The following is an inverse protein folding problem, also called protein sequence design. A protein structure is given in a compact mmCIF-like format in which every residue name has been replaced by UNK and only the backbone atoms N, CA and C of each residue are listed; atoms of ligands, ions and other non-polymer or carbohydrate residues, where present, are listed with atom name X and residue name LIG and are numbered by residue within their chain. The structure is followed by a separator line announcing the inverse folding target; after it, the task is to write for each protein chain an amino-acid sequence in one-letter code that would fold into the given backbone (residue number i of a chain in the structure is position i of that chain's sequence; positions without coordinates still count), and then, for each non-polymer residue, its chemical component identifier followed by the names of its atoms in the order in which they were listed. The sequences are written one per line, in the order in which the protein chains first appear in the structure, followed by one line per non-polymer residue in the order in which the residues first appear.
data_IF_840764919395
#
_entry.id   IF_840764919395
#
_cell.length_a   1.000
_cell.length_b   1.000
_cell.length_c   1.000
_cell.angle_alpha   90.00
_cell.angle_beta   90.00
_cell.angle_gamma   90.00
#
_symmetry.space_group_name_H-M   'P 1'
#
loop_
_entity.id
_entity.type
_entity.pdbx_description
1 polymer ?
#
# COMPACT_ATOMS: atom_id res chain seq x y z
N UNK A 1 -49.76 -44.10 46.72
CA UNK A 1 -48.18 -44.89 46.93
C UNK A 1 -47.34 -43.74 46.15
N UNK A 2 -46.76 -43.39 47.37
CA UNK A 2 -45.33 -43.85 47.94
C UNK A 2 -44.27 -43.37 47.17
N UNK A 3 -43.41 -42.54 47.67
CA UNK A 3 -41.82 -42.33 48.08
C UNK A 3 -40.79 -42.53 46.67
N UNK A 4 -40.17 -41.84 46.52
CA UNK A 4 -39.19 -40.76 47.26
C UNK A 4 -38.77 -39.90 46.51
N UNK A 5 -38.33 -38.31 46.81
CA UNK A 5 -37.76 -38.10 47.99
C UNK A 5 -36.28 -37.74 48.04
N UNK A 6 -35.54 -37.29 48.08
CA UNK A 6 -35.31 -35.69 48.54
C UNK A 6 -34.18 -35.25 48.25
N UNK A 7 -33.81 -34.43 47.77
CA UNK A 7 -32.51 -32.66 47.89
C UNK A 7 -31.48 -33.12 49.24
N UNK A 8 -30.45 -32.69 49.59
CA UNK A 8 -29.95 -32.03 50.27
C UNK A 8 -28.43 -30.55 49.96
N UNK A 9 -29.43 -29.73 49.84
CA UNK A 9 -28.00 -28.51 49.78
C UNK A 9 -28.13 -27.81 51.55
N UNK A 10 -27.50 -26.84 51.61
CA UNK A 10 -26.06 -25.98 51.07
C UNK A 10 -24.64 -26.61 52.43
N UNK A 11 -24.32 -25.12 52.62
CA UNK A 11 -23.93 -23.90 52.87
C UNK A 11 -22.48 -23.36 53.03
N UNK A 12 -22.22 -22.35 52.12
CA UNK A 12 -21.50 -20.88 53.23
C UNK A 12 -20.11 -20.75 53.84
N UNK A 13 -18.78 -20.58 53.37
CA UNK A 13 -18.10 -19.15 53.78
C UNK A 13 -17.55 -19.02 54.79
N UNK A 14 -16.26 -18.34 54.72
CA UNK A 14 -15.60 -17.50 55.33
C UNK A 14 -14.27 -18.26 55.99
N UNK A 15 -13.15 -18.14 56.08
CA UNK A 15 -12.38 -16.14 55.71
C UNK A 15 -10.75 -16.29 56.73
N UNK A 16 -10.03 -15.45 56.03
CA UNK A 16 -8.74 -15.46 57.19
C UNK A 16 -7.69 -16.76 56.98
N UNK A 17 -6.33 -16.42 57.53
CA UNK A 17 -5.51 -15.56 56.97
C UNK A 17 -4.11 -16.40 57.25
N UNK A 18 -2.99 -15.73 56.49
CA UNK A 18 -1.96 -15.49 56.76
C UNK A 18 -0.66 -16.80 57.12
N UNK A 19 0.48 -16.85 56.35
CA UNK A 19 1.93 -16.36 56.36
C UNK A 19 3.02 -16.76 55.70
N UNK A 20 3.61 -15.62 55.43
CA UNK A 20 5.06 -15.99 54.99
C UNK A 20 5.95 -16.51 55.61
N UNK A 21 6.88 -17.22 55.81
CA UNK A 21 8.28 -16.81 55.24
C UNK A 21 9.38 -17.73 54.25
N UNK A 22 9.74 -17.54 53.65
CA UNK A 22 11.13 -18.63 52.95
C UNK A 22 11.68 -18.11 51.73
N UNK A 23 12.60 -17.60 51.96
CA UNK A 23 13.75 -17.41 51.07
C UNK A 23 14.28 -18.75 50.35
N UNK A 24 15.15 -19.26 49.63
CA UNK A 24 16.69 -19.41 49.35
C UNK A 24 17.44 -18.72 48.00
N UNK A 25 18.77 -18.22 48.73
CA UNK A 25 20.04 -17.99 48.13
C UNK A 25 19.71 -17.70 46.60
N UNK A 26 20.12 -16.45 46.62
CA UNK A 26 21.03 -15.90 45.54
C UNK A 26 22.50 -16.46 45.41
N UNK A 27 22.71 -17.31 44.47
CA UNK A 27 23.99 -17.86 44.22
C UNK A 27 24.42 -17.50 43.23
N UNK A 28 25.60 -16.65 43.59
CA UNK A 28 26.35 -15.59 42.54
C UNK A 28 27.90 -16.99 41.93
N UNK A 29 27.37 -16.99 40.80
CA UNK A 29 28.15 -17.65 39.88
C UNK A 29 29.53 -16.98 39.54
N UNK A 30 29.96 -16.11 39.85
CA UNK A 30 31.03 -15.87 39.34
C UNK A 30 31.63 -17.12 37.85
N UNK A 31 32.36 -16.68 36.72
CA UNK A 31 32.87 -17.74 35.43
C UNK A 31 32.66 -17.26 34.68
N UNK A 32 33.77 -15.89 34.46
CA UNK A 32 34.70 -16.01 32.86
C UNK A 32 33.96 -16.01 31.43
N UNK A 33 33.33 -14.95 31.18
CA UNK A 33 33.50 -14.27 29.50
C UNK A 33 34.95 -14.12 28.84
N UNK A 34 35.15 -14.38 28.10
CA UNK A 34 36.44 -14.13 27.09
C UNK A 34 36.45 -12.87 26.52
N UNK A 35 37.13 -12.15 26.69
CA UNK A 35 36.99 -10.78 26.36
C UNK A 35 37.21 -10.79 24.54
N UNK A 36 36.80 -10.40 23.33
CA UNK A 36 36.79 -9.83 22.18
C UNK A 36 38.17 -9.63 22.19
N UNK A 37 39.32 -10.18 21.86
CA UNK A 37 40.40 -9.24 20.91
C UNK A 37 40.19 -8.21 20.01
N UNK A 38 40.18 -6.50 20.36
CA UNK A 38 40.52 -5.82 19.44
C UNK A 38 41.63 -5.90 18.66
N UNK A 39 41.42 -5.45 17.21
CA UNK A 39 42.78 -6.05 16.35
C UNK A 39 43.74 -4.58 16.64
N UNK A 40 44.85 -4.64 16.83
CA UNK A 40 45.86 -2.90 17.07
C UNK A 40 45.98 -2.38 15.78
N UNK A 41 45.98 -1.25 15.52
CA UNK A 41 45.90 -0.59 14.90
C UNK A 41 47.62 0.22 15.02
N UNK A 42 48.21 0.65 14.26
CA UNK A 42 49.31 0.69 13.76
C UNK A 42 49.24 2.67 13.95
N UNK A 43 49.79 3.52 14.99
CA UNK A 43 49.49 5.17 15.25
C UNK A 43 50.71 5.46 13.73
N UNK A 44 50.39 6.51 13.24
CA UNK A 44 50.40 7.55 12.49
C UNK A 44 52.06 7.53 12.37
N UNK A 45 52.87 8.01 10.83
CA UNK A 45 53.58 8.89 10.36
C UNK A 45 53.33 9.89 9.24
N UNK A 46 53.06 10.76 9.75
CA UNK A 46 52.65 12.71 9.28
C UNK A 46 53.92 13.07 8.74
N UNK A 47 54.35 13.03 7.44
CA UNK A 47 54.76 14.25 6.63
C UNK A 47 54.13 15.23 5.95
N UNK A 48 54.23 16.50 6.35
CA UNK A 48 53.34 17.94 5.64
C UNK A 48 53.93 17.76 4.53
N UNK A 49 53.18 19.18 3.99
CA UNK A 49 53.01 19.70 2.92
C UNK A 49 54.28 20.89 3.14
N UNK A 50 55.20 21.00 1.87
CA UNK A 50 55.85 22.34 1.22
C UNK A 50 55.56 22.33 -0.07
N UNK A 51 55.26 23.59 -0.70
CA UNK A 51 55.34 24.39 -1.62
C UNK A 51 56.04 25.16 -1.83
N UNK A 52 56.57 25.31 -3.74
CA UNK A 52 57.08 26.66 -3.63
C UNK A 52 56.82 27.27 -4.85
N UNK A 53 56.97 28.57 -4.96
CA UNK A 53 56.34 29.65 -5.46
C UNK A 53 57.21 30.42 -6.61
N UNK A 54 56.60 30.91 -7.73
CA UNK A 54 57.55 31.32 -8.39
C UNK A 54 58.48 32.62 -8.17
N UNK A 55 59.39 32.80 -9.10
CA UNK A 55 59.97 34.10 -9.86
C UNK A 55 60.49 33.80 -10.99
N UNK A 56 60.72 35.60 -11.85
CA UNK A 56 60.19 35.76 -12.88
C UNK A 56 61.66 35.65 -14.08
N UNK A 57 61.67 35.39 -15.63
CA UNK A 57 61.83 36.28 -16.89
C UNK A 57 63.14 36.62 -16.84
N UNK A 58 64.11 36.88 -18.43
CA UNK A 58 63.82 36.36 -19.27
C UNK A 58 64.84 36.73 -20.27
N UNK A 59 65.13 36.25 -21.71
CA UNK A 59 64.40 36.01 -23.11
C UNK A 59 66.15 35.63 -24.04
N UNK A 60 66.30 34.95 -24.56
CA UNK A 60 66.29 35.68 -26.08
C UNK A 60 66.58 34.73 -28.01
N UNK A 61 65.79 34.94 -28.48
CA UNK A 61 66.52 34.45 -30.32
C UNK A 61 66.62 33.48 -31.00
N UNK A 62 65.99 32.81 -32.29
CA UNK A 62 65.92 32.18 -33.00
C UNK A 62 67.23 31.96 -33.57
N UNK A 63 67.34 30.94 -34.39
CA UNK A 63 68.47 30.99 -35.56
C UNK A 63 67.59 30.36 -36.39
N UNK A 64 68.15 30.42 -38.43
CA UNK A 64 67.68 30.02 -39.38
C UNK A 64 67.62 28.65 -39.99
N UNK A 65 66.77 28.32 -41.26
CA UNK A 65 66.93 27.49 -42.03
C UNK A 65 68.13 27.08 -42.71
N UNK A 66 68.56 25.30 -43.07
CA UNK A 66 69.27 24.82 -44.62
C UNK A 66 69.22 23.48 -45.02
N UNK A 67 68.79 23.01 -45.87
CA UNK A 67 68.18 21.71 -46.33
C UNK A 67 68.84 20.43 -46.36
N UNK A 68 68.03 19.45 -46.64
CA UNK A 68 68.49 17.98 -46.53
C UNK A 68 69.08 17.51 -47.74
N UNK A 69 70.65 16.81 -47.42
CA UNK A 69 71.18 16.13 -48.10
C UNK A 69 70.50 14.77 -47.93
N UNK A 70 70.49 14.16 -49.37
CA UNK A 70 69.75 12.34 -49.65
C UNK A 70 71.01 11.52 -50.36
N UNK A 71 71.25 10.69 -49.71
CA UNK A 71 71.55 9.21 -50.36
C UNK A 71 71.33 8.20 -50.11
N UNK A 72 70.98 7.26 -51.04
CA UNK A 72 70.55 5.77 -50.73
C UNK A 72 71.36 4.61 -50.56
N UNK A 73 71.07 4.00 -49.11
CA UNK A 73 72.06 2.65 -49.62
C UNK A 73 70.89 1.33 -49.40
N UNK A 74 71.03 0.78 -50.57
CA UNK A 74 70.52 -0.62 -50.58
C UNK A 74 71.24 -1.33 -50.06
N UNK A 75 70.49 -2.33 -48.61
CA UNK A 75 70.99 -3.21 -48.09
C UNK A 75 69.67 -4.45 -48.02
N UNK A 76 70.15 -5.16 -48.98
CA UNK A 76 69.22 -6.50 -49.24
C UNK A 76 68.85 -7.18 -47.79
N UNK A 77 67.74 -6.58 -47.14
CA UNK A 77 67.27 -7.81 -46.03
C UNK A 77 65.67 -8.66 -47.00
N UNK A 78 66.29 -10.00 -46.44
CA UNK A 78 65.00 -10.68 -47.44
C UNK A 78 63.30 -10.39 -46.67
N UNK A 79 62.54 -10.40 -47.61
CA UNK A 79 61.43 -9.83 -46.85
C UNK A 79 60.36 -10.52 -45.66
N UNK A 80 60.37 -10.25 -44.88
CA UNK A 80 59.55 -10.59 -43.47
C UNK A 80 58.33 -11.20 -44.33
N UNK A 81 57.78 -12.36 -43.69
CA UNK A 81 56.55 -13.12 -44.00
C UNK A 81 55.35 -12.24 -43.38
N UNK A 82 54.73 -12.40 -44.50
CA UNK A 82 53.57 -11.41 -44.51
C UNK A 82 52.73 -11.60 -42.77
N UNK A 83 52.86 -10.52 -42.15
CA UNK A 83 52.23 -10.94 -40.99
C UNK A 83 49.89 -10.66 -40.83
N UNK A 84 49.97 -12.03 -40.63
CA UNK A 84 48.68 -12.36 -40.56
C UNK A 84 47.99 -11.07 -40.15
N UNK A 85 46.68 -10.39 -41.10
CA UNK A 85 45.79 -9.61 -40.48
C UNK A 85 45.22 -10.64 -39.48
N UNK A 86 44.58 -9.98 -38.82
CA UNK A 86 43.52 -11.15 -37.62
C UNK A 86 42.07 -11.96 -38.66
N UNK A 87 42.31 -12.79 -38.81
CA UNK A 87 41.35 -13.58 -39.89
C UNK A 87 40.39 -13.92 -38.88
N UNK A 88 39.95 -13.32 -37.64
CA UNK A 88 38.92 -13.22 -36.47
C UNK A 88 37.60 -12.27 -37.15
N UNK A 89 36.82 -13.03 -37.86
CA UNK A 89 35.98 -12.83 -38.60
C UNK A 89 34.51 -12.33 -37.41
N UNK A 90 34.66 -13.06 -35.68
CA UNK A 90 33.77 -13.19 -34.67
C UNK A 90 34.39 -11.79 -33.91
N UNK A 91 35.77 -11.82 -33.46
CA UNK A 91 36.12 -10.39 -33.13
C UNK A 91 35.48 -8.65 -33.86
N UNK A 92 35.79 -9.34 -35.33
CA UNK A 92 34.53 -7.83 -36.09
C UNK A 92 33.51 -8.02 -35.57
N UNK A 93 32.95 -8.76 -36.01
CA UNK A 93 31.33 -9.04 -35.91
C UNK A 93 31.08 -8.79 -34.37
N UNK A 94 31.45 -9.23 -33.32
CA UNK A 94 31.70 -8.58 -32.25
C UNK A 94 31.80 -7.27 -31.49
N UNK A 95 32.64 -6.40 -32.45
CA UNK A 95 32.79 -5.08 -31.99
C UNK A 95 31.25 -4.59 -33.07
N UNK A 96 30.85 -5.09 -34.26
CA UNK A 96 29.85 -4.22 -34.85
C UNK A 96 28.63 -4.57 -33.81
N UNK A 97 28.13 -5.61 -33.33
CA UNK A 97 27.04 -5.77 -33.00
C UNK A 97 26.76 -5.62 -31.30
N UNK A 98 27.80 -4.84 -30.51
CA UNK A 98 27.49 -3.82 -29.72
C UNK A 98 26.82 -2.24 -30.05
N UNK A 99 28.12 -1.98 -31.12
CA UNK A 99 26.91 -1.09 -31.33
C UNK A 99 25.35 -0.83 -32.01
N UNK A 100 25.46 -1.72 -32.92
CA UNK A 100 24.05 -2.13 -33.40
C UNK A 100 22.96 -2.77 -32.60
N UNK A 101 23.17 -2.77 -31.32
CA UNK A 101 22.20 -3.77 -30.28
C UNK A 101 22.14 -2.31 -29.41
N UNK A 102 23.04 -1.33 -29.01
CA UNK A 102 22.58 0.29 -28.61
C UNK A 102 21.88 1.16 -29.68
N UNK A 103 22.17 0.53 -30.78
CA UNK A 103 21.06 1.58 -32.02
C UNK A 103 19.72 0.94 -32.09
N UNK A 104 19.76 -0.37 -31.89
CA UNK A 104 18.40 -0.86 -31.91
C UNK A 104 17.49 -0.33 -30.40
N UNK A 105 18.27 -0.58 -29.49
CA UNK A 105 17.36 0.03 -28.17
C UNK A 105 17.43 1.44 -27.95
N UNK A 106 17.79 2.14 -28.84
CA UNK A 106 17.91 3.55 -28.51
C UNK A 106 16.85 3.84 -29.80
N UNK A 107 16.85 3.10 -30.55
CA UNK A 107 15.60 3.24 -31.78
C UNK A 107 14.01 2.91 -31.24
N UNK A 108 14.48 1.97 -30.47
CA UNK A 108 12.95 0.95 -29.40
C UNK A 108 12.60 2.08 -29.01
N UNK A 109 13.61 3.21 -27.95
CA UNK A 109 13.40 3.69 -26.84
C UNK A 109 12.59 4.85 -27.08
N UNK A 110 13.12 5.26 -28.36
CA UNK A 110 12.89 6.60 -28.80
C UNK A 110 11.44 6.60 -29.72
N UNK A 111 11.28 5.21 -30.20
CA UNK A 111 9.95 4.58 -30.72
C UNK A 111 8.70 5.17 -29.94
N UNK A 112 9.16 4.27 -28.57
CA UNK A 112 8.36 4.54 -27.13
C UNK A 112 7.64 6.08 -27.16
N UNK A 113 8.58 6.74 -26.98
CA UNK A 113 8.09 8.42 -26.53
C UNK A 113 7.74 8.85 -27.93
N UNK A 114 8.21 8.63 -29.28
CA UNK A 114 7.82 9.77 -30.45
C UNK A 114 6.99 8.86 -30.73
N UNK A 115 6.08 8.09 -31.30
CA UNK A 115 5.26 7.15 -31.72
C UNK A 115 3.66 7.87 -30.60
N UNK A 116 3.40 7.41 -29.30
CA UNK A 116 2.49 8.51 -28.71
C UNK A 116 2.59 10.10 -28.84
N UNK A 117 3.56 10.33 -29.02
CA UNK A 117 3.33 12.11 -29.33
C UNK A 117 2.98 12.50 -30.84
N UNK A 118 3.31 11.39 -31.68
CA UNK A 118 3.10 12.13 -32.50
C UNK A 118 1.60 11.18 -33.04
N UNK A 119 1.05 10.22 -32.26
CA UNK A 119 -0.06 9.91 -32.18
C UNK A 119 -0.70 11.08 -31.59
N UNK A 120 -0.53 11.80 -30.43
CA UNK A 120 -1.21 12.92 -29.79
C UNK A 120 -1.00 13.81 -30.60
N UNK A 121 -0.50 14.39 -31.60
CA UNK A 121 -0.32 15.67 -33.01
C UNK A 121 -1.28 14.79 -33.89
N UNK A 122 -1.68 14.00 -34.63
CA UNK A 122 -2.33 13.39 -35.27
C UNK A 122 -3.79 12.64 -35.64
N UNK A 123 -3.56 11.96 -34.12
CA UNK A 123 -5.09 11.06 -33.50
C UNK A 123 -6.38 12.30 -33.62
N UNK A 124 -7.47 12.17 -34.57
CA UNK A 124 -8.55 13.01 -34.40
C UNK A 124 -8.98 12.74 -33.18
N UNK A 125 -9.43 13.88 -32.49
CA UNK A 125 -9.97 14.56 -30.69
C UNK A 125 -10.79 13.80 -31.15
N UNK A 126 -11.88 12.48 -30.57
CA UNK A 126 -12.70 12.26 -30.30
C UNK A 126 -13.68 13.17 -29.72
N UNK A 127 -14.76 14.12 -30.46
CA UNK A 127 -15.04 15.04 -29.61
C UNK A 127 -16.71 14.26 -28.98
N UNK A 128 -16.34 13.90 -27.71
CA UNK A 128 -17.47 13.41 -26.83
C UNK A 128 -18.50 14.63 -26.55
N UNK A 129 -19.82 14.58 -26.37
CA UNK A 129 -20.76 15.75 -26.36
C UNK A 129 -20.68 16.22 -25.03
N UNK A 130 -19.99 17.29 -25.04
CA UNK A 130 -19.96 18.51 -24.16
C UNK A 130 -21.29 18.50 -23.05
N UNK A 131 -21.48 17.93 -22.45
CA UNK A 131 -22.52 17.88 -21.00
C UNK A 131 -21.98 18.99 -20.30
N UNK A 132 -22.33 19.78 -19.95
CA UNK A 132 -21.95 21.64 -19.25
C UNK A 132 -22.36 20.92 -17.64
N UNK A 133 -21.91 20.08 -16.63
CA UNK A 133 -22.20 20.75 -14.94
C UNK A 133 -22.60 22.33 -15.07
N UNK A 134 -23.81 22.49 -13.98
CA UNK A 134 -24.26 23.78 -13.78
C UNK A 134 -23.48 23.67 -12.45
N UNK A 135 -22.43 25.23 -12.24
CA UNK A 135 -22.24 24.99 -11.21
C UNK A 135 -22.97 25.52 -9.74
N UNK A 136 -23.91 24.39 -9.33
CA UNK A 136 -23.92 24.79 -7.57
C UNK A 136 -23.19 24.41 -6.39
N UNK A 137 -23.02 25.96 -6.14
CA UNK A 137 -21.76 25.81 -4.81
C UNK A 137 -22.25 25.16 -3.62
N UNK A 138 -20.79 24.56 -3.33
CA UNK A 138 -20.68 23.97 -1.96
C UNK A 138 -19.27 23.94 -2.03
N UNK A 139 -19.12 25.02 -1.55
CA UNK A 139 -17.64 25.22 -0.90
C UNK A 139 -17.61 24.50 1.10
N UNK A 140 -16.64 23.18 0.89
CA UNK A 140 -16.23 23.11 1.82
C UNK A 140 -15.25 21.54 1.71
N UNK A 141 -13.86 21.26 2.17
CA UNK A 141 -13.25 20.43 2.26
C UNK A 141 -12.81 19.78 0.72
N UNK A 142 -11.68 20.17 -0.26
CA UNK A 142 -11.56 19.85 -1.27
C UNK A 142 -10.27 18.71 -1.02
N UNK A 143 -10.83 17.57 -0.43
CA UNK A 143 -10.57 16.16 -1.46
C UNK A 143 -10.75 15.58 -2.58
N UNK A 144 -9.97 15.67 -3.12
CA UNK A 144 -10.77 15.16 -4.46
C UNK A 144 -10.89 13.53 -4.72
N UNK A 145 -12.21 13.86 -5.03
CA UNK A 145 -13.27 12.25 -4.70
C UNK A 145 -12.67 11.47 -5.47
N UNK A 146 -12.65 9.98 -4.59
CA UNK A 146 -11.95 9.30 -5.75
C UNK A 146 -13.18 7.90 -6.07
N UNK A 147 -13.49 7.78 -7.20
CA UNK A 147 -14.12 7.14 -8.07
C UNK A 147 -14.07 5.48 -8.37
N UNK A 148 -15.26 4.89 -8.92
CA UNK A 148 -14.71 3.57 -9.08
C UNK A 148 -14.13 3.28 -10.25
N UNK A 149 -13.53 2.26 -10.88
CA UNK A 149 -13.51 2.23 -12.45
C UNK A 149 -14.43 2.42 -13.20
N UNK A 150 -14.36 2.90 -14.16
CA UNK A 150 -15.75 3.31 -15.35
C UNK A 150 -16.78 2.35 -15.46
N UNK A 151 -15.86 0.89 -16.19
CA UNK A 151 -16.88 -0.33 -15.37
C UNK A 151 -17.46 -1.06 -14.33
N UNK A 152 -17.41 -0.52 -13.42
CA UNK A 152 -17.77 -0.97 -11.81
C UNK A 152 -18.05 0.43 -11.59
N UNK A 153 -18.79 1.68 -11.92
CA UNK A 153 -19.17 2.63 -11.19
C UNK A 153 -20.96 1.69 -11.20
N UNK A 154 -21.28 1.49 -11.00
CA UNK A 154 -22.50 1.10 -10.53
C UNK A 154 -23.43 2.22 -10.92
N UNK A 155 -23.60 3.73 -11.04
CA UNK A 155 -23.80 4.73 -11.06
C UNK A 155 -24.11 4.86 -13.03
N UNK A 156 -22.93 4.51 -13.67
CA UNK A 156 -23.02 4.44 -14.90
C UNK A 156 -23.63 3.47 -15.37
N UNK A 157 -24.14 1.92 -14.88
CA UNK A 157 -24.27 0.92 -15.38
C UNK A 157 -25.66 -0.05 -13.86
N UNK A 158 -26.38 0.77 -13.91
CA UNK A 158 -27.34 0.51 -13.01
C UNK A 158 -28.04 -0.96 -13.26
N UNK A 159 -28.23 -1.04 -14.75
CA UNK A 159 -29.19 -2.24 -15.01
C UNK A 159 -27.95 -3.47 -15.18
N UNK A 160 -26.99 -3.27 -14.72
CA UNK A 160 -25.72 -3.99 -15.06
C UNK A 160 -25.92 -5.54 -14.17
N UNK A 161 -26.29 -6.95 -14.83
CA UNK A 161 -26.35 -7.88 -14.07
C UNK A 161 -24.76 -8.38 -13.05
N UNK A 162 -24.71 -9.69 -11.71
CA UNK A 162 -24.25 -10.05 -11.50
C UNK A 162 -23.01 -10.46 -12.00
N UNK A 163 -23.32 -11.05 -13.09
CA UNK A 163 -22.38 -11.35 -14.55
C UNK A 163 -21.19 -10.09 -14.93
N UNK A 164 -22.09 -9.42 -15.54
CA UNK A 164 -21.16 -8.34 -16.24
C UNK A 164 -20.59 -7.35 -15.09
N UNK A 165 -20.89 -7.36 -14.30
CA UNK A 165 -19.86 -6.16 -13.12
C UNK A 165 -19.00 -8.06 -12.70
N UNK A 166 -18.90 -8.69 -12.58
CA UNK A 166 -17.79 -9.27 -11.66
C UNK A 166 -16.88 -9.51 -13.63
N UNK A 167 -17.35 -10.00 -14.93
CA UNK A 167 -16.72 -9.70 -15.95
C UNK A 167 -16.14 -8.26 -16.33
N UNK A 168 -16.32 -7.43 -15.82
CA UNK A 168 -15.88 -5.90 -15.75
C UNK A 168 -14.89 -5.79 -14.66
N UNK A 169 -14.82 -6.40 -13.71
CA UNK A 169 -13.82 -6.57 -12.46
C UNK A 169 -12.31 -7.16 -12.80
N UNK A 170 -12.81 -8.67 -13.71
CA UNK A 170 -11.73 -9.28 -14.40
C UNK A 170 -11.33 -8.71 -15.28
N UNK A 171 -11.87 -8.06 -16.23
CA UNK A 171 -11.65 -7.08 -17.37
C UNK A 171 -10.55 -6.03 -17.17
N UNK A 172 -11.16 -5.40 -16.19
CA UNK A 172 -10.27 -4.32 -15.40
C UNK A 172 -8.97 -4.98 -14.23
N UNK A 173 -8.98 -5.63 -14.10
CA UNK A 173 -8.14 -6.53 -13.49
C UNK A 173 -7.45 -6.78 -14.72
N UNK A 174 -7.55 -7.67 -15.74
CA UNK A 174 -6.21 -8.00 -16.56
C UNK A 174 -5.73 -7.07 -17.50
N UNK A 175 -6.21 -5.99 -17.50
CA UNK A 175 -5.34 -4.43 -17.77
C UNK A 175 -4.43 -4.03 -17.35
N UNK A 176 -4.50 -4.00 -16.34
CA UNK A 176 -3.30 -3.84 -14.95
C UNK A 176 -1.66 -5.04 -15.33
N UNK A 177 -2.28 -6.22 -15.76
CA UNK A 177 -1.11 -7.39 -16.34
C UNK A 177 0.32 -6.61 -16.78
N UNK A 178 -0.14 -6.01 -17.75
CA UNK A 178 0.92 -5.43 -18.72
C UNK A 178 1.77 -4.16 -18.17
N UNK A 179 0.84 -3.04 -17.23
CA UNK A 179 1.70 -2.38 -16.70
C UNK A 179 2.78 -2.84 -15.49
N UNK A 180 2.14 -3.93 -14.26
CA UNK A 180 2.28 -4.46 -13.72
C UNK A 180 3.66 -5.21 -13.80
N UNK A 181 3.73 -5.39 -15.08
CA UNK A 181 5.11 -6.68 -15.50
C UNK A 181 5.81 -5.51 -15.76
N UNK A 182 5.89 -4.75 -16.29
CA UNK A 182 6.44 -3.71 -17.00
C UNK A 182 7.05 -2.74 -15.74
N UNK A 183 6.77 -2.17 -14.95
CA UNK A 183 7.26 -1.23 -13.97
C UNK A 183 7.49 -2.44 -12.75
N UNK A 184 7.31 -3.68 -12.79
CA UNK A 184 8.01 -4.41 -12.07
C UNK A 184 7.26 -4.79 -10.95
N UNK A 185 6.01 -4.20 -10.66
CA UNK A 185 5.41 -4.73 -9.67
C UNK A 185 4.58 -5.79 -9.09
N UNK A 186 4.98 -7.18 -9.99
CA UNK A 186 4.75 -8.29 -9.93
C UNK A 186 5.43 -8.49 -8.84
N UNK A 187 7.07 -8.50 -9.23
CA UNK A 187 7.90 -8.23 -8.05
C UNK A 187 7.82 -8.09 -6.57
N UNK A 188 6.86 -6.98 -6.38
CA UNK A 188 7.21 -6.05 -5.22
C UNK A 188 6.20 -6.70 -4.61
N UNK A 189 4.88 -7.08 -5.16
CA UNK A 189 3.87 -7.60 -4.61
C UNK A 189 4.37 -8.99 -4.00
N UNK A 190 4.90 -10.29 -4.65
CA UNK A 190 5.53 -11.05 -3.87
C UNK A 190 6.68 -10.73 -2.83
N UNK A 191 6.93 -9.25 -3.03
CA UNK A 191 7.89 -8.91 -2.03
C UNK A 191 7.32 -8.94 -0.27
N UNK A 192 5.82 -8.13 -0.63
CA UNK A 192 4.71 -8.03 0.12
C UNK A 192 4.28 -9.56 1.04
N UNK A 193 4.12 -10.56 -0.06
CA UNK A 193 3.43 -11.71 0.42
C UNK A 193 4.49 -12.36 0.99
N UNK A 194 6.03 -12.10 0.88
CA UNK A 194 6.89 -12.54 1.95
C UNK A 194 7.08 -11.83 3.24
N UNK A 195 7.26 -11.01 3.24
CA UNK A 195 7.02 -9.99 4.44
C UNK A 195 5.88 -9.91 5.34
N UNK A 196 4.36 -10.36 4.88
CA UNK A 196 3.30 -10.70 5.82
C UNK A 196 3.54 -12.19 6.56
N UNK A 197 3.56 -11.88 7.90
CA UNK A 197 3.50 -12.41 8.88
C UNK A 197 2.44 -12.19 9.92
N UNK A 198 2.27 -13.46 10.86
CA UNK A 198 1.37 -13.32 11.77
C UNK A 198 -0.32 -13.84 11.38
N UNK A 199 -1.15 -12.98 12.15
CA UNK A 199 -2.20 -12.23 11.89
C UNK A 199 -1.74 -10.77 10.67
N UNK A 200 -3.02 -11.45 9.30
CA UNK A 200 -2.49 -10.54 8.89
C UNK A 200 -3.75 -9.81 8.27
N UNK A 201 -4.03 -8.37 7.99
CA UNK A 201 -5.08 -7.74 6.89
C UNK A 201 -4.42 -7.30 5.82
N UNK A 202 -5.33 -7.63 4.42
CA UNK A 202 -5.10 -6.88 3.76
C UNK A 202 -5.80 -5.58 3.64
N UNK A 203 -5.49 -4.36 3.72
CA UNK A 203 -6.58 -3.39 2.92
C UNK A 203 -6.69 -3.08 1.26
N UNK A 204 -7.89 -2.89 1.22
CA UNK A 204 -8.04 -2.55 -0.75
C UNK A 204 -7.66 -3.75 -1.37
N UNK A 205 -7.84 -5.18 -0.72
CA UNK A 205 -7.70 -6.56 -1.62
C UNK A 205 -8.13 -6.39 -2.74
N UNK A 206 -8.94 -5.48 -3.07
CA UNK A 206 -9.43 -5.65 -4.64
C UNK A 206 -9.97 -7.18 -4.77
N UNK A 207 -9.42 -7.24 -6.35
CA UNK A 207 -9.52 -9.03 -6.60
C UNK A 207 -8.69 -9.88 -6.23
N UNK A 208 -7.90 -9.47 -5.17
CA UNK A 208 -6.75 -10.19 -4.76
C UNK A 208 -5.77 -10.63 -5.32
N UNK A 209 -5.47 -9.51 -6.16
CA UNK A 209 -3.67 -10.05 -6.85
C UNK A 209 -2.72 -10.24 -5.86
N UNK A 210 -2.65 -10.14 -4.58
CA UNK A 210 -1.42 -10.35 -3.66
C UNK A 210 -1.94 -11.93 -3.05
N UNK A 211 -2.60 -12.68 -3.16
CA UNK A 211 -3.48 -13.75 -2.50
C UNK A 211 -2.24 -15.13 -2.63
N UNK A 212 -2.12 -15.24 -3.94
CA UNK A 212 -1.01 -15.85 -4.71
C UNK A 212 0.14 -15.84 -4.26
N UNK A 213 0.98 -14.72 -3.38
CA UNK A 213 2.19 -14.39 -3.05
C UNK A 213 2.35 -14.38 -1.48
N UNK A 214 0.93 -14.27 -0.52
CA UNK A 214 1.05 -15.47 0.70
C UNK A 214 1.38 -16.88 0.65
N UNK A 215 2.20 -17.06 1.53
CA UNK A 215 2.26 -18.41 2.04
C UNK A 215 1.13 -19.42 3.06
N UNK A 216 0.40 -19.90 2.71
CA UNK A 216 -1.00 -20.28 2.89
C UNK A 216 -0.72 -21.25 4.09
N UNK A 217 0.78 -22.16 3.73
CA UNK A 217 1.45 -23.00 5.35
C UNK A 217 0.43 -23.46 6.50
N UNK A 218 0.57 -22.16 7.46
CA UNK A 218 0.62 -21.78 8.95
C UNK A 218 -1.45 -21.94 9.02
N UNK A 219 -2.35 -20.77 8.31
CA UNK A 219 -3.43 -20.97 7.73
C UNK A 219 -4.33 -22.33 7.39
N UNK A 220 -3.54 -23.11 6.33
CA UNK A 220 -4.46 -24.63 6.38
C UNK A 220 -3.98 -25.63 7.11
N UNK A 221 -2.72 -25.22 8.33
CA UNK A 221 -2.44 -26.39 9.15
C UNK A 221 -3.38 -25.99 9.97
N UNK A 222 -3.32 -25.21 10.60
CA UNK A 222 -3.95 -24.25 11.83
C UNK A 222 -2.93 -24.59 12.87
N UNK A 223 -2.08 -24.89 13.20
CA UNK A 223 -0.93 -24.35 13.75
C UNK A 223 0.01 -23.45 13.93
N UNK A 224 0.01 -22.68 14.59
CA UNK A 224 1.53 -21.52 14.68
C UNK A 224 2.84 -22.23 14.37
N UNK A 225 3.04 -22.15 13.25
CA UNK A 225 4.68 -22.80 13.08
C UNK A 225 5.89 -21.59 14.28
N UNK A 226 6.78 -22.57 14.27
CA UNK A 226 7.85 -22.28 14.97
C UNK A 226 8.13 -20.59 14.33
N UNK A 227 8.25 -20.29 13.11
CA UNK A 227 8.81 -19.61 11.70
C UNK A 227 7.53 -18.06 12.10
N UNK A 228 6.69 -17.79 12.62
CA UNK A 228 6.07 -16.64 12.78
C UNK A 228 5.56 -16.35 11.52
N UNK A 229 5.02 -18.10 10.56
CA UNK A 229 3.80 -17.45 9.02
C UNK A 229 3.03 -17.41 9.43
N UNK A 230 1.97 -17.28 8.59
CA UNK A 230 0.76 -16.21 8.06
C UNK A 230 -0.32 -17.63 8.80
N UNK A 231 -0.76 -16.98 10.08
CA UNK A 231 -1.88 -17.47 10.99
C UNK A 231 -3.08 -17.47 10.62
N UNK A 232 -3.37 -16.33 10.21
CA UNK A 232 -4.87 -15.69 9.67
C UNK A 232 -4.62 -14.60 8.32
N UNK A 233 -5.84 -14.86 7.60
CA UNK A 233 -5.88 -13.50 6.79
C UNK A 233 -6.73 -12.83 6.52
N UNK A 234 -7.01 -11.56 6.62
CA UNK A 234 -8.60 -10.82 6.03
C UNK A 234 -8.45 -9.74 5.42
N UNK A 235 -9.30 -10.25 4.22
CA UNK A 235 -9.34 -9.16 3.19
C UNK A 235 -10.19 -8.22 3.62
N UNK A 236 -9.98 -6.56 2.91
CA UNK A 236 -11.23 -5.79 2.84
C UNK A 236 -11.13 -5.02 1.36
N UNK A 237 -12.41 -4.88 0.66
CA UNK A 237 -12.73 -4.52 0.09
C UNK A 237 -14.02 -3.62 -0.18
N UNK A 238 -14.04 -2.42 -0.90
CA UNK A 238 -15.35 -1.38 -0.62
C UNK A 238 -16.18 -1.93 -1.90
N UNK A 239 -15.20 -3.21 -2.98
CA UNK A 239 -16.31 -3.37 -4.15
C UNK A 239 -16.83 -4.61 -4.22
N UNK A 240 -17.77 -5.17 -3.73
CA UNK A 240 -18.71 -6.19 -3.69
C UNK A 240 -18.22 -7.24 -4.98
N UNK A 241 -18.45 -6.71 -6.37
CA UNK A 241 -18.31 -7.03 -6.89
C UNK A 241 -16.36 -7.67 -7.52
N UNK A 242 -15.82 -7.25 -7.06
CA UNK A 242 -14.05 -6.94 -6.37
C UNK A 242 -13.93 -8.44 -6.21
N UNK A 243 -14.34 -8.18 -4.42
CA UNK A 243 -14.75 -9.82 -3.64
C UNK A 243 -15.07 -10.71 -3.95
N UNK A 244 -16.01 -10.75 -5.15
CA UNK A 244 -16.07 -11.17 -6.16
C UNK A 244 -15.31 -12.50 -6.67
N UNK A 245 -14.18 -11.72 -7.32
CA UNK A 245 -12.91 -11.94 -7.87
C UNK A 245 -12.01 -12.56 -7.19
N UNK A 246 -12.03 -11.77 -5.89
CA UNK A 246 -10.43 -12.02 -5.02
C UNK A 246 -11.08 -13.28 -4.20
N UNK A 247 -12.78 -13.28 -3.96
CA UNK A 247 -12.92 -15.12 -3.41
C UNK A 247 -12.26 -16.71 -4.48
N UNK A 248 -12.76 -15.88 -5.41
CA UNK A 248 -12.31 -17.47 -6.56
C UNK A 248 -10.78 -17.18 -6.43
N UNK A 249 -9.61 -16.20 -6.42
CA UNK A 249 -8.12 -16.84 -6.41
C UNK A 249 -8.12 -16.88 -4.79
N UNK A 250 -8.52 -16.86 -3.77
CA UNK A 250 -8.47 -17.19 -2.68
C UNK A 250 -8.82 -18.54 -2.10
N UNK A 251 -9.72 -19.23 -3.71
CA UNK A 251 -9.90 -21.04 -3.77
C UNK A 251 -8.75 -21.16 -4.45
N UNK A 252 -8.01 -20.71 -5.34
CA UNK A 252 -7.35 -21.08 -6.18
C UNK A 252 -5.67 -20.75 -5.73
N UNK A 253 -5.55 -19.80 -4.77
CA UNK A 253 -4.36 -19.60 -3.77
C UNK A 253 -4.40 -20.85 -2.47
N UNK A 254 -5.33 -20.89 -2.06
CA UNK A 254 -4.87 -21.28 -0.48
C UNK A 254 -4.46 -22.83 -1.02
N UNK A 255 -4.18 -24.21 -0.26
CA UNK A 255 -4.08 -25.05 -0.75
C UNK A 255 -5.33 -26.07 -0.33
N UNK A 256 -5.94 -26.91 -0.73
CA UNK A 256 -7.09 -27.77 -0.95
C UNK A 256 -8.27 -27.08 -0.51
N UNK A 257 -8.33 -26.21 -0.42
CA UNK A 257 -9.49 -24.85 -0.70
C UNK A 257 -10.50 -25.46 -1.80
N UNK A 258 -10.07 -25.45 -3.18
CA UNK A 258 -10.50 -26.06 -4.37
C UNK A 258 -11.69 -27.12 -4.03
N UNK A 259 -11.45 -28.24 -3.29
CA UNK A 259 -12.25 -29.32 -3.01
C UNK A 259 -13.25 -28.49 -2.26
N UNK A 260 -13.55 -28.34 -1.56
CA UNK A 260 -14.58 -27.50 -0.66
C UNK A 260 -15.45 -26.63 -0.98
N UNK A 261 -14.35 -25.52 -2.03
CA UNK A 261 -14.84 -24.29 -2.29
C UNK A 261 -15.49 -24.01 -3.97
N UNK A 262 -16.38 -24.03 -4.59
CA UNK A 262 -16.48 -23.92 -6.12
C UNK A 262 -16.15 -22.89 -6.36
N UNK A 263 -15.71 -22.70 -7.52
CA UNK A 263 -15.95 -20.98 -8.39
C UNK A 263 -17.49 -20.88 -8.40
N UNK A 264 -17.64 -19.48 -8.56
CA UNK A 264 -18.97 -18.92 -9.02
C UNK A 264 -19.12 -17.54 -10.24
N UNK A 265 -19.53 -17.64 -11.34
CA UNK A 265 -19.39 -16.94 -12.37
C UNK A 265 -21.04 -16.01 -11.83
N UNK A 266 -21.98 -15.96 -11.03
CA UNK A 266 -22.11 -15.36 -10.25
C UNK A 266 -22.57 -15.54 -9.01
N UNK A 267 -22.16 -14.48 -7.61
CA UNK A 267 -22.72 -15.01 -6.37
C UNK A 267 -23.48 -13.51 -5.71
N UNK A 268 -24.18 -13.21 -5.34
CA UNK A 268 -24.88 -12.03 -4.75
C UNK A 268 -24.07 -12.14 -3.23
N UNK A 269 -22.82 -10.99 -3.35
CA UNK A 269 -22.01 -10.68 -1.73
C UNK A 269 -23.01 -9.57 -1.03
N UNK A 270 -23.01 -9.66 0.11
CA UNK A 270 -23.11 -8.62 1.02
C UNK A 270 -22.61 -7.12 0.81
N UNK A 271 -23.80 -6.20 0.33
CA UNK A 271 -23.36 -4.86 0.16
C UNK A 271 -21.99 -4.45 1.27
N UNK A 272 -22.46 -4.87 2.52
CA UNK A 272 -20.97 -4.79 3.75
C UNK A 272 -21.43 -5.98 4.78
N UNK A 273 -20.11 -6.04 5.04
CA UNK A 273 -19.74 -7.28 6.28
C UNK A 273 -18.98 -8.26 5.62
N UNK A 274 -19.23 -9.47 6.20
CA UNK A 274 -18.33 -10.84 5.94
C UNK A 274 -18.87 -11.71 4.70
N UNK A 275 -18.20 -11.78 3.94
CA UNK A 275 -18.47 -11.99 2.65
C UNK A 275 -17.75 -13.31 2.20
N UNK A 276 -16.68 -14.02 2.76
CA UNK A 276 -16.12 -14.85 2.40
C UNK A 276 -15.87 -15.64 3.87
N UNK A 277 -15.61 -16.68 4.59
CA UNK A 277 -14.96 -17.18 5.26
C UNK A 277 -14.99 -18.68 5.32
N UNK A 278 -13.56 -19.41 5.64
CA UNK A 278 -13.50 -20.61 5.55
C UNK A 278 -12.00 -20.92 6.36
N UNK A 279 -12.16 -22.23 6.44
CA UNK A 279 -10.85 -22.70 7.20
C UNK A 279 -10.91 -22.48 9.07
N UNK A 280 -12.04 -22.42 9.40
CA UNK A 280 -12.73 -22.05 10.85
C UNK A 280 -12.22 -20.73 10.86
N UNK A 281 -12.37 -19.78 9.93
CA UNK A 281 -12.14 -18.39 9.77
C UNK A 281 -10.99 -17.60 9.44
N UNK A 282 -9.99 -18.74 9.91
CA UNK A 282 -8.61 -18.32 9.32
C UNK A 282 -8.54 -17.74 8.11
N UNK A 283 -9.41 -17.90 6.92
CA UNK A 283 -9.29 -16.62 5.81
C UNK A 283 -10.34 -16.05 5.84
N UNK A 284 -10.82 -15.33 5.75
CA UNK A 284 -12.04 -14.28 5.51
C UNK A 284 -11.69 -13.30 4.34
N UNK A 285 -12.75 -12.90 4.09
CA UNK A 285 -12.91 -11.21 2.70
C UNK A 285 -14.33 -10.94 3.47
N UNK A 286 -14.17 -9.61 3.79
CA UNK A 286 -15.03 -8.28 4.21
C UNK A 286 -15.57 -7.53 3.12
N UNK A 287 -16.63 -7.13 2.66
CA UNK A 287 -16.90 -6.38 1.57
C UNK A 287 -17.27 -4.79 2.84
N UNK A 288 -16.09 -3.93 2.78
CA UNK A 288 -16.09 -3.05 3.29
C UNK A 288 -15.28 -1.82 3.21
N UNK A 289 -15.94 -0.89 3.40
CA UNK A 289 -14.66 0.94 3.54
C UNK A 289 -13.44 0.82 4.52
N UNK A 290 -12.21 0.67 4.32
CA UNK A 290 -11.03 0.73 4.86
C UNK A 290 -10.63 2.35 5.89
N UNK A 291 -11.26 2.92 5.25
CA UNK A 291 -11.73 4.38 6.29
C UNK A 291 -12.87 4.18 7.25
N UNK A 292 -12.96 3.13 7.12
CA UNK A 292 -14.05 3.01 8.13
C UNK A 292 -13.52 1.87 9.21
N UNK A 293 -14.58 1.18 9.95
CA UNK A 293 -14.45 0.19 11.09
C UNK A 293 -13.97 -1.02 10.12
N UNK A 294 -12.46 -1.18 10.77
CA UNK A 294 -11.93 -2.47 10.20
C UNK A 294 -12.08 -4.17 10.83
N UNK A 295 -12.69 -5.03 10.46
CA UNK A 295 -12.79 -6.41 11.15
C UNK A 295 -11.48 -6.69 12.19
N UNK A 296 -11.72 -6.99 13.12
CA UNK A 296 -10.46 -7.89 13.75
C UNK A 296 -10.23 -9.45 14.19
N UNK A 297 -9.01 -9.95 13.79
CA UNK A 297 -8.10 -10.82 13.89
C UNK A 297 -9.02 -12.01 14.98
N UNK A 298 -9.26 -13.17 14.38
CA UNK A 298 -9.75 -14.59 14.82
C UNK A 298 -9.20 -14.77 16.96
N UNK A 299 -7.89 -14.68 16.64
CA UNK A 299 -7.37 -15.11 17.92
C UNK A 299 -5.89 -14.10 18.09
N UNK A 300 -5.61 -12.97 17.42
CA UNK A 300 -4.42 -11.84 18.29
C UNK A 300 -4.77 -11.78 19.43
N UNK A 301 -3.79 -11.28 19.84
CA UNK A 301 -3.71 -10.46 21.58
C UNK A 301 -4.34 -9.30 21.43
N UNK A 302 -4.95 -8.98 22.40
CA UNK A 302 -5.67 -7.71 22.03
C UNK A 302 -6.47 -7.04 20.94
N UNK A 303 -6.72 -8.52 20.22
CA UNK A 303 -7.63 -8.07 18.64
C UNK A 303 -6.55 -7.25 18.08
N UNK A 304 -5.65 -7.27 17.87
CA UNK A 304 -5.02 -6.46 16.61
C UNK A 304 -4.15 -7.52 15.81
N UNK A 305 -3.92 -7.15 14.50
CA UNK A 305 -3.33 -7.85 13.46
C UNK A 305 -1.57 -7.42 13.56
N UNK A 306 -0.36 -8.65 13.28
CA UNK A 306 0.81 -8.51 13.23
C UNK A 306 1.75 -7.76 12.21
N UNK A 307 0.56 -7.71 11.17
CA UNK A 307 0.83 -7.23 9.46
C UNK A 307 -0.60 -6.63 9.53
N UNK A 308 -0.39 -5.52 8.45
CA UNK A 308 -1.51 -4.41 7.72
C UNK A 308 -0.57 -4.51 6.59
N UNK A 309 -1.45 -4.62 5.29
CA UNK A 309 -0.76 -4.96 4.12
C UNK A 309 -1.85 -3.69 3.16
N UNK A 310 -1.10 -3.18 2.17
CA UNK A 310 -1.99 -2.50 1.05
C UNK A 310 -1.16 -2.85 0.09
N UNK A 311 -1.58 -2.35 -1.23
CA UNK A 311 -1.23 -2.35 -2.61
C UNK A 311 -2.07 -1.51 -3.25
N UNK A 312 -1.64 -0.01 -3.65
CA UNK A 312 -2.80 0.73 -4.33
C UNK A 312 -4.12 1.56 -4.06
N UNK A 313 -3.69 1.68 -2.44
CA UNK A 313 -4.97 1.74 -1.68
C UNK A 313 -4.75 3.48 -1.52
N UNK A 314 -3.45 4.23 -1.15
CA UNK A 314 -3.56 5.73 -0.83
C UNK A 314 -3.93 6.65 -2.04
N UNK A 315 -3.92 5.92 -3.13
CA UNK A 315 -4.37 6.57 -4.29
C UNK A 315 -5.79 6.55 -4.61
N UNK A 316 -6.71 5.65 -3.95
CA UNK A 316 -7.89 5.14 -4.65
C UNK A 316 -9.02 5.28 -3.36
N UNK A 317 -8.52 6.35 -2.02
CA UNK A 317 -9.28 6.75 -0.78
C UNK A 317 -9.86 7.90 -1.46
N UNK A 318 -11.18 8.57 -0.56
CA UNK A 318 -10.69 9.48 -0.16
C UNK A 318 -10.10 11.07 0.61
N UNK A 319 -9.53 9.90 2.19
CA UNK A 319 -8.65 10.50 3.09
C UNK A 319 -7.59 9.66 3.30
N UNK A 320 -6.73 9.59 2.81
CA UNK A 320 -5.46 8.96 2.68
C UNK A 320 -4.91 8.80 4.25
N UNK A 321 -4.89 9.78 4.90
CA UNK A 321 -4.73 9.85 6.49
C UNK A 321 -5.67 8.98 7.52
N UNK A 322 -7.04 8.71 6.89
CA UNK A 322 -8.20 8.10 7.53
C UNK A 322 -7.92 6.82 7.45
N UNK A 323 -7.76 6.26 6.51
CA UNK A 323 -6.87 4.69 6.23
C UNK A 323 -5.87 4.82 6.92
N UNK A 324 -4.58 5.74 6.85
CA UNK A 324 -3.84 5.12 7.75
C UNK A 324 -4.04 5.19 9.32
N UNK A 325 -5.03 5.79 10.22
CA UNK A 325 -5.34 5.88 11.35
C UNK A 325 -5.71 4.81 12.02
N UNK A 326 -7.47 4.13 10.63
CA UNK A 326 -7.67 3.11 10.81
C UNK A 326 -6.82 1.97 10.75
N UNK A 327 -5.61 1.97 9.87
CA UNK A 327 -4.58 0.47 10.09
C UNK A 327 -3.67 0.66 11.43
N UNK A 328 -3.68 1.86 11.78
CA UNK A 328 -2.53 2.32 13.33
C UNK A 328 -3.75 1.79 14.20
N UNK A 329 -4.95 1.45 14.08
CA UNK A 329 -6.38 1.40 15.03
C UNK A 329 -6.38 -0.28 15.16
N UNK A 330 -5.54 -0.91 14.05
CA UNK A 330 -6.10 -2.16 14.14
C UNK A 330 -4.28 -2.90 14.23
N UNK A 331 -3.33 -2.30 14.04
CA UNK A 331 -1.98 -3.17 13.98
C UNK A 331 -1.32 -3.46 15.56
N UNK A 332 -0.70 -3.73 15.96
CA UNK A 332 -0.20 -4.06 17.14
C UNK A 332 0.64 -3.07 17.24
N UNK A 333 0.93 -2.51 18.00
CA UNK A 333 1.77 -1.69 19.26
C UNK A 333 3.57 -2.42 19.05
N UNK A 334 4.15 -1.12 18.82
CA UNK A 334 6.20 -1.69 18.86
C UNK A 334 6.65 -3.17 18.27
N UNK A 335 5.49 -4.32 18.11
CA UNK A 335 5.74 -5.27 17.12
C UNK A 335 4.97 -5.33 16.02
N UNK A 336 3.54 -5.05 15.38
CA UNK A 336 3.20 -5.17 14.50
C UNK A 336 3.80 -4.12 13.04
N UNK A 337 3.95 -4.41 11.94
CA UNK A 337 4.02 -3.90 10.73
C UNK A 337 2.38 -3.31 9.91
N UNK A 338 2.96 -2.02 9.49
CA UNK A 338 2.22 -1.63 7.69
C UNK A 338 2.86 -1.51 6.86
N UNK A 339 2.92 -2.23 6.02
CA UNK A 339 3.72 -2.70 4.91
C UNK A 339 2.89 -2.07 3.91
N UNK A 340 2.96 -1.16 2.80
CA UNK A 340 2.05 -0.22 1.73
C UNK A 340 2.73 -0.28 0.34
N UNK A 341 2.69 -1.00 -0.70
CA UNK A 341 2.96 -0.57 -2.02
C UNK A 341 2.05 0.37 -2.57
N UNK A 342 2.45 1.82 -3.09
CA UNK A 342 1.95 3.05 -3.14
C UNK A 342 1.83 3.32 -4.55
N UNK A 343 1.28 4.09 -5.61
CA UNK A 343 1.59 4.15 -7.09
C UNK A 343 1.07 6.59 -6.25
N UNK A 344 2.25 7.29 -7.26
CA UNK A 344 1.90 8.35 -6.77
C UNK A 344 2.80 9.19 -7.68
N UNK A 345 3.09 10.30 -7.37
CA UNK A 345 4.07 11.54 -7.60
C UNK A 345 5.21 10.96 -7.78
N UNK A 346 6.12 11.03 -8.97
CA UNK A 346 7.52 10.50 -8.82
C UNK A 346 8.31 11.45 -8.50
N UNK A 347 9.78 11.76 -8.93
CA UNK A 347 10.74 13.00 -8.22
C UNK A 347 11.60 13.61 -9.40
N UNK A 348 11.04 13.39 -10.94
CA UNK A 348 11.15 14.35 -11.52
C UNK A 348 10.19 15.22 -11.90
N UNK A 349 10.15 16.52 -11.51
CA UNK A 349 9.43 17.76 -12.12
C UNK A 349 8.76 17.86 -13.48
N UNK A 350 9.86 17.34 -14.55
CA UNK A 350 9.23 17.29 -15.54
C UNK A 350 8.27 16.28 -16.04
N UNK A 351 8.63 14.99 -15.72
CA UNK A 351 8.04 13.73 -16.00
C UNK A 351 6.33 13.75 -15.22
N UNK A 352 6.50 14.11 -13.93
CA UNK A 352 5.12 14.71 -13.31
C UNK A 352 4.60 15.75 -13.85
N UNK A 353 4.63 16.71 -14.30
CA UNK A 353 4.02 17.51 -15.48
C UNK A 353 3.86 17.28 -16.52
N UNK A 354 4.53 16.43 -17.35
CA UNK A 354 4.22 16.57 -18.55
C UNK A 354 3.18 14.38 -19.03
N UNK A 355 3.48 13.96 -17.94
CA UNK A 355 2.84 12.60 -17.94
C UNK A 355 2.32 12.41 -16.60
N UNK A 356 1.93 12.11 -15.68
CA UNK A 356 1.64 12.14 -14.88
C UNK A 356 0.40 13.13 -14.52
N UNK A 357 0.67 14.41 -14.54
CA UNK A 357 -0.14 15.41 -13.87
C UNK A 357 -1.25 15.50 -14.98
N UNK A 358 -0.51 15.51 -16.36
CA UNK A 358 -1.27 16.01 -17.97
C UNK A 358 -2.21 15.12 -18.34
N UNK A 359 -2.45 13.69 -17.70
CA UNK A 359 -3.34 12.85 -18.08
C UNK A 359 -4.03 12.11 -16.60
N UNK A 360 -3.67 12.91 -15.59
CA UNK A 360 -4.60 12.80 -14.45
C UNK A 360 -6.00 12.84 -14.23
N UNK A 361 -6.63 13.06 -14.92
CA UNK A 361 -8.17 13.14 -15.59
C UNK A 361 -8.38 11.92 -16.20
N UNK A 362 -7.94 11.39 -17.16
CA UNK A 362 -7.94 10.66 -17.38
C UNK A 362 -8.07 9.19 -17.17
N UNK A 363 -7.00 8.90 -16.37
CA UNK A 363 -6.49 8.25 -15.48
C UNK A 363 -7.62 7.76 -14.17
N UNK A 364 -8.17 8.76 -13.72
CA UNK A 364 -9.36 9.01 -12.88
C UNK A 364 -10.32 8.60 -13.57
N UNK A 365 -10.56 8.34 -14.49
CA UNK A 365 -11.78 8.26 -15.58
C UNK A 365 -12.07 7.42 -15.87
N UNK A 366 -10.67 6.23 -16.27
CA UNK A 366 -10.50 4.73 -16.43
C UNK A 366 -10.98 4.03 -15.20
N UNK A 367 -9.66 4.39 -14.39
CA UNK A 367 -9.01 3.72 -12.95
C UNK A 367 -9.93 4.19 -11.84
N UNK A 368 -10.57 5.26 -11.45
CA UNK A 368 -11.23 6.08 -10.48
C UNK A 368 -10.30 6.43 -9.41
N UNK A 369 -8.94 6.17 -9.35
CA UNK A 369 -7.79 6.70 -8.43
C UNK A 369 -7.08 7.69 -8.99
N UNK A 370 -6.58 8.60 -8.35
CA UNK A 370 -5.58 9.83 -8.47
C UNK A 370 -3.88 9.41 -8.78
N UNK A 371 -3.25 8.86 -9.71
CA UNK A 371 -1.98 8.22 -9.78
C UNK A 371 -0.92 9.24 -9.15
N UNK A 372 -1.49 10.80 -9.70
CA UNK A 372 -0.93 12.01 -9.06
C UNK A 372 -0.90 12.49 -8.31
N UNK A 373 -0.97 11.55 -7.06
CA UNK A 373 -1.21 11.85 -5.09
C UNK A 373 -0.08 11.89 -4.95
N UNK A 374 0.38 13.23 -4.17
CA UNK A 374 1.54 13.31 -3.03
C UNK A 374 1.55 11.83 -1.91
N UNK A 375 1.91 11.03 -2.02
CA UNK A 375 1.88 9.56 -1.43
C UNK A 375 2.80 10.14 0.23
N UNK A 376 3.81 10.78 -0.22
CA UNK A 376 5.15 11.04 0.90
C UNK A 376 4.16 12.42 1.65
N UNK A 377 3.67 13.13 1.26
CA UNK A 377 3.21 13.94 1.79
C UNK A 377 1.99 13.62 2.73
N UNK A 378 0.79 13.04 2.13
CA UNK A 378 -0.10 12.07 2.95
C UNK A 378 0.45 11.18 3.85
N UNK A 379 1.56 10.21 3.92
CA UNK A 379 2.14 9.44 4.48
C UNK A 379 2.53 10.65 6.24
N UNK A 380 3.34 11.43 5.34
CA UNK A 380 4.13 12.15 6.79
C UNK A 380 3.25 13.75 7.74
N UNK A 381 2.29 13.29 6.75
CA UNK A 381 0.94 14.03 7.51
C UNK A 381 0.00 13.11 8.34
N UNK A 382 0.39 11.96 8.39
CA UNK A 382 -0.46 10.92 8.77
C UNK A 382 0.34 10.63 10.03
N UNK A 383 2.05 10.38 10.19
CA UNK A 383 2.65 10.47 11.39
C UNK A 383 2.67 11.89 12.55
N UNK A 384 2.46 12.66 11.58
CA UNK A 384 1.88 13.66 12.59
C UNK A 384 0.56 13.97 13.45
N UNK A 385 -0.57 13.40 12.71
CA UNK A 385 -1.75 13.43 12.93
C UNK A 385 -2.47 11.76 14.10
N UNK A 386 -1.90 11.26 13.71
CA UNK A 386 -2.10 9.76 14.43
C UNK A 386 -1.11 9.55 15.48
N UNK A 387 -1.89 9.77 17.12
CA UNK A 387 -1.00 9.12 17.65
C UNK A 387 -0.08 7.73 17.77
N UNK A 388 0.81 8.08 17.62
CA UNK A 388 2.11 6.79 18.19
C UNK A 388 2.54 6.32 16.67
N UNK A 389 1.58 6.69 15.33
CA UNK A 389 2.60 6.17 14.23
C UNK A 389 3.73 6.65 13.70
N UNK A 390 4.49 6.11 13.02
CA UNK A 390 5.80 6.50 12.80
C UNK A 390 6.39 5.79 11.26
N UNK A 391 6.77 6.37 10.92
CA UNK A 391 7.33 5.98 9.30
C UNK A 391 9.03 5.13 9.77
N UNK A 392 9.31 3.84 9.61
CA UNK A 392 9.78 3.05 9.49
C UNK A 392 11.05 3.52 8.37
N UNK A 393 10.31 3.55 7.30
CA UNK A 393 10.83 3.15 5.91
C UNK A 393 10.41 3.97 5.10
N UNK A 394 10.66 4.89 4.00
CA UNK A 394 10.21 5.08 3.02
C UNK A 394 11.37 4.90 1.55
N UNK A 395 10.54 4.22 0.51
CA UNK A 395 11.85 3.92 -0.44
C UNK A 395 10.98 4.46 -1.48
N UNK A 396 11.63 4.38 -2.33
CA UNK A 396 11.19 4.45 -3.81
C UNK A 396 11.88 3.37 -5.26
N UNK A 397 11.22 2.03 -5.15
CA UNK A 397 11.92 1.09 -5.82
C UNK A 397 12.32 1.70 -7.31
N UNK A 398 12.71 0.70 -8.25
CA UNK A 398 13.38 0.49 -9.15
C UNK A 398 13.13 1.94 -10.22
N UNK A 399 14.47 2.58 -10.45
CA UNK A 399 14.74 3.43 -11.69
C UNK A 399 13.90 3.55 -12.88
N UNK A 400 13.77 2.46 -13.03
CA UNK A 400 12.76 2.69 -14.76
C UNK A 400 11.55 3.25 -14.43
N UNK A 401 11.03 3.41 -12.88
CA UNK A 401 10.03 3.35 -12.35
C UNK A 401 9.57 5.16 -12.28
N UNK A 402 10.83 6.13 -12.92
CA UNK A 402 11.04 7.41 -12.35
C UNK A 402 10.52 7.59 -11.11
N UNK A 403 10.52 7.27 -10.03
CA UNK A 403 9.98 7.48 -8.87
C UNK A 403 8.77 7.59 -8.37
N UNK A 404 7.82 6.76 -9.20
CA UNK A 404 6.13 7.01 -9.04
C UNK A 404 5.57 6.12 -7.83
N UNK A 405 6.52 4.63 -8.13
CA UNK A 405 6.15 3.85 -6.97
C UNK A 405 6.52 4.03 -5.41
N UNK A 406 6.52 3.50 -4.66
CA UNK A 406 6.93 3.75 -2.98
C UNK A 406 6.94 2.25 -2.79
N UNK A 407 7.40 2.11 -1.69
CA UNK A 407 7.65 0.92 -0.54
C UNK A 407 7.53 1.42 0.90
N UNK A 408 6.64 1.79 1.59
CA UNK A 408 6.51 2.38 2.49
C UNK A 408 6.27 0.91 3.92
N UNK A 409 6.96 1.32 4.97
CA UNK A 409 6.70 0.88 6.37
C UNK A 409 6.51 1.59 7.49
N UNK A 410 5.37 1.13 8.02
CA UNK A 410 5.28 2.01 9.27
C UNK A 410 5.00 1.77 10.83
N UNK A 411 4.82 1.47 12.04
CA UNK A 411 4.41 0.71 12.42
C UNK A 411 4.07 1.94 14.03
N UNK A 412 3.22 1.33 14.87
CA UNK A 412 2.47 2.43 15.97
C UNK A 412 3.65 1.98 17.10
N UNK A 413 4.32 3.01 17.70
CA UNK A 413 5.15 3.33 19.01
C UNK A 413 3.97 3.45 20.14
N UNK A 414 4.15 2.20 21.08
CA UNK A 414 3.22 2.61 22.30
C UNK A 414 3.19 3.94 23.34
N UNK A 415 4.97 4.04 23.64
CA UNK A 415 4.67 5.55 24.47
C UNK A 415 4.62 6.82 23.64
N UNK A 416 4.75 7.04 22.34
CA UNK A 416 4.28 8.37 22.02
C UNK A 416 2.60 8.03 21.94
N UNK A 417 1.36 6.88 22.15
CA UNK A 417 0.45 7.62 22.61
C UNK A 417 0.04 8.16 23.36
N UNK A 418 -0.95 9.81 23.79
CA UNK A 418 -1.17 9.85 24.67
C UNK A 418 -1.87 8.94 25.77
N UNK A 419 -1.49 8.57 26.74
CA UNK A 419 -2.30 8.10 28.03
C UNK A 419 -3.24 8.95 28.04
N UNK A 420 -4.74 7.90 27.69
CA UNK A 420 -5.73 8.23 27.29
C UNK A 420 -6.18 8.96 29.10
N UNK A 421 -6.39 10.33 28.71
CA UNK A 421 -7.11 10.81 30.24
C UNK A 421 -8.39 10.01 30.80
N UNK A 422 -8.00 9.27 31.80
CA UNK A 422 -9.47 9.06 32.58
C UNK A 422 -10.53 9.80 32.87
N UNK A 423 -11.49 9.38 31.95
CA UNK A 423 -12.35 10.05 32.24
C UNK A 423 -13.19 10.21 33.69
N UNK A 424 -13.43 10.58 34.43
CA UNK A 424 -13.60 10.47 36.17
C UNK A 424 -15.23 9.91 36.26
N UNK A 425 -14.52 9.26 36.87
CA UNK A 425 -16.37 8.08 36.86
C UNK A 425 -17.06 9.16 38.20
N UNK A 426 -17.20 9.74 38.25
CA UNK A 426 -17.01 10.79 39.20
C UNK A 426 -18.39 11.97 39.47
N UNK A 427 -19.91 11.61 38.46
CA UNK A 427 -21.06 12.80 38.99
C UNK A 427 -22.11 11.48 38.64
N UNK A 428 -22.63 11.11 40.17
CA UNK A 428 -23.92 10.62 40.65
C UNK A 428 -25.01 11.33 40.93
N UNK A 429 -25.64 11.87 39.96
CA UNK A 429 -26.98 12.30 40.60
C UNK A 429 -27.53 11.93 41.39
N UNK A 430 -27.56 12.68 42.33
CA UNK A 430 -28.44 12.05 44.11
C UNK A 430 -29.71 12.07 43.18
N UNK A 431 -30.45 11.31 43.09
CA UNK A 431 -32.10 11.16 42.95
C UNK A 431 -32.87 11.68 44.61
N UNK A 432 -32.78 12.77 44.99
CA UNK A 432 -33.63 13.32 45.81
C UNK A 432 -35.21 12.89 46.30
N UNK A 433 -35.24 12.09 47.28
CA UNK A 433 -37.14 11.52 47.39
C UNK A 433 -37.98 12.68 47.96
N UNK A 434 -38.35 13.07 46.43
CA UNK A 434 -39.47 13.80 46.75
C UNK A 434 -41.10 13.17 46.95
N UNK A 435 -41.58 13.74 48.07
CA UNK A 435 -43.15 12.75 47.89
C UNK A 435 -44.28 13.44 47.36
N UNK A 436 -45.12 12.29 46.96
CA UNK A 436 -46.11 12.72 46.42
C UNK A 436 -47.32 12.91 46.93
N UNK A 437 -48.30 14.19 46.86
CA UNK A 437 -49.89 14.43 47.00
C UNK A 437 -50.09 15.27 45.83
N UNK A 438 -50.87 15.03 45.07
CA UNK A 438 -52.50 15.23 45.52
C UNK A 438 -53.30 15.69 45.29
N UNK A 439 -53.81 16.00 43.93
CA UNK A 439 -55.27 16.23 44.27
C UNK A 439 -55.62 16.85 42.48
N UNK A 440 -56.89 16.37 42.39
CA UNK A 440 -58.22 16.94 41.57
C UNK A 440 -58.47 17.18 39.86
N UNK A 441 -58.93 16.10 39.30
CA UNK A 441 -60.02 16.60 38.24
C UNK A 441 -60.21 17.95 37.52
N UNK A 442 -60.26 17.55 36.16
CA UNK A 442 -60.57 18.75 35.25
C UNK A 442 -60.99 18.81 33.91
N UNK A 443 -62.14 18.19 33.04
CA UNK A 443 -62.35 17.88 32.37
C UNK A 443 -62.99 19.23 31.26
N UNK A 444 -62.55 19.12 30.14
CA UNK A 444 -62.66 19.77 29.02
C UNK A 444 -62.37 19.43 27.37
N UNK A 445 -63.46 19.61 26.45
CA UNK A 445 -62.75 18.82 25.00
C UNK A 445 -61.67 19.82 24.21
N UNK A 446 -61.50 19.48 23.01
CA UNK A 446 -60.43 20.00 22.00
C UNK A 446 -61.73 21.00 21.15
N UNK A 447 -61.12 22.19 21.09
CA UNK A 447 -61.54 22.79 19.79
C UNK A 447 -60.87 22.76 18.08
N UNK A 448 -61.80 22.29 17.69
CA UNK A 448 -61.84 22.70 15.96
C UNK A 448 -61.29 24.22 15.49
N UNK A 449 -60.14 24.39 14.60
CA UNK A 449 -59.88 25.48 13.95
C UNK A 449 -59.49 25.14 11.78
N UNK A 450 -59.54 25.68 10.79
CA UNK A 450 -59.52 24.75 9.45
C UNK A 450 -58.86 25.99 8.89
N UNK A 451 -57.84 26.18 8.00
CA UNK A 451 -57.08 26.98 6.83
C UNK A 451 -58.09 27.13 5.65
N UNK A 452 -58.06 28.10 5.57
CA UNK A 452 -58.75 28.46 4.10
C UNK A 452 -57.95 29.02 3.37
N UNK A 453 -58.38 28.07 1.64
CA UNK A 453 -57.81 28.43 0.41
C UNK A 453 -57.85 29.51 0.25
N UNK A 454 -57.04 29.80 -0.97
CA UNK A 454 -56.55 30.43 -2.55
C UNK A 454 -55.68 30.30 -3.01
N UNK A 455 -55.68 29.41 -4.11
CA UNK A 455 -56.02 29.93 -5.67
C UNK A 455 -54.76 30.89 -5.71
N UNK A 456 -54.09 30.47 -6.97
CA UNK A 456 -54.10 29.48 -8.04
C UNK A 456 -54.12 30.23 -9.29
N UNK A 457 -52.79 30.16 -10.36
CA UNK A 457 -52.90 30.23 -11.98
C UNK A 457 -51.80 29.33 -12.48
N UNK A 458 -52.71 28.55 -13.62
CA UNK A 458 -51.08 28.57 -14.78
C UNK A 458 -51.32 28.94 -16.09
N UNK A 459 -49.83 29.19 -16.90
CA UNK A 459 -50.18 29.79 -18.56
C UNK A 459 -49.86 28.53 -19.36
N UNK A 460 -50.97 28.48 -20.43
CA UNK A 460 -50.92 28.44 -21.79
C UNK A 460 -52.08 29.10 -22.36
N UNK A 461 -51.82 29.42 -23.71
CA UNK A 461 -50.94 28.65 -24.89
C UNK A 461 -51.49 29.75 -25.92
N UNK A 462 -50.32 29.47 -27.26
CA UNK A 462 -50.59 29.87 -28.27
C UNK A 462 -49.60 29.03 -29.30
#
# INVERSE_FOLDING_TARGET
MASRLTHLMPPSALLQASFRPGIPHLIIRASSQPRPQLPRQPLLRTFTHSSPRLTKQTPLKKPTLKPLPYSPTASHRKPPKPNNLPSDLDAIKKARKIPQIGILLAGMVAGIYILPFAYSLFAPKETQPTTTPSPSSECCSSHPVTGRPAGLDISRAPDATPRERRDAAEEFDMGLNYPEWLMGIKNLRKTLGVEARGDVLELAVGTGRNLKHYDWSGVVSGEAGEDDGLRSFTGVDISPDMVGVARDRLRDAVPGLARVMRKRRAETLPERGLAVEVLDGRARLFVGDAEGELPRPLGGEGGKYDTVVQTFGLCSVAEPVKLLESAAGVVKPDTGRIILLEHGRGTSGWFNKWFVDGSAQEHFDKFGCWWNRDIETAVREAEKKVPGLEVVALKRPGFMQFGTLFLIELKVNSKKIPAAKAVDAGEAVEVGNGKVEGDEFGTTKPSSEEPKRRGGWWPGSK
#
